data_IF_316475470080
#
_entry.id   IF_316475470080
#
_cell.length_a   1.000
_cell.length_b   1.000
_cell.length_c   1.000
_cell.angle_alpha   90.00
_cell.angle_beta   90.00
_cell.angle_gamma   90.00
#
_symmetry.space_group_name_H-M   'P 1'
#
loop_
_entity.id
_entity.type
_entity.pdbx_description
1 polymer ?
#
# COMPACT_ATOMS: atom_id res chain seq x y z
N UNK A 1 21.95 9.02 -7.95
CA UNK A 1 21.78 7.57 -8.43
C UNK A 1 20.42 8.07 -6.61
N UNK A 2 19.37 7.75 -7.07
CA UNK A 2 17.69 7.56 -6.38
C UNK A 2 18.42 6.39 -5.09
N UNK A 3 17.93 6.36 -4.32
CA UNK A 3 17.50 5.27 -3.38
C UNK A 3 16.12 4.68 -3.35
N UNK A 4 16.66 3.39 -3.82
CA UNK A 4 15.52 2.42 -4.47
C UNK A 4 14.94 1.76 -3.16
N UNK A 5 13.89 1.66 -3.02
CA UNK A 5 13.55 0.67 -2.18
C UNK A 5 12.54 -0.46 -1.99
N UNK A 6 12.84 -1.55 -1.01
CA UNK A 6 11.95 -2.34 -1.22
C UNK A 6 10.90 -2.67 -0.16
N UNK A 7 9.63 -2.61 -0.47
CA UNK A 7 8.90 -2.27 0.86
C UNK A 7 7.91 -2.90 0.56
N UNK A 8 6.69 -3.72 2.02
CA UNK A 8 5.97 -4.95 1.57
C UNK A 8 4.84 -4.63 2.61
N UNK A 9 3.62 -5.16 2.42
CA UNK A 9 2.63 -5.19 3.46
C UNK A 9 1.11 -5.37 2.83
N UNK A 10 0.41 -5.04 3.96
CA UNK A 10 -1.46 -5.19 3.48
C UNK A 10 -1.96 -3.72 2.87
N UNK A 11 -2.26 -3.99 1.62
CA UNK A 11 -3.03 -3.43 0.75
C UNK A 11 -4.09 -2.88 1.75
N UNK A 12 -4.21 -1.63 2.00
CA UNK A 12 -5.59 -1.47 3.27
C UNK A 12 -6.46 -0.26 2.03
N UNK A 13 -6.14 0.21 0.82
CA UNK A 13 -6.68 0.56 -0.34
C UNK A 13 -6.22 0.97 -1.11
N UNK A 14 -6.92 1.35 -2.09
CA UNK A 14 -6.72 1.24 -3.71
C UNK A 14 -7.88 2.61 -4.46
N UNK A 15 -6.78 3.62 -5.74
CA UNK A 15 -7.53 4.48 -5.94
C UNK A 15 -6.82 4.75 -7.71
N UNK A 16 -7.53 4.73 -7.90
CA UNK A 16 -7.40 4.97 -9.64
C UNK A 16 -7.57 6.09 -9.82
N UNK A 17 -7.08 6.87 -10.31
CA UNK A 17 -6.99 8.43 -10.61
C UNK A 17 -7.39 8.99 -11.90
N UNK A 18 -7.41 10.14 -12.50
CA UNK A 18 -8.25 10.88 -13.43
C UNK A 18 -6.67 10.90 -14.81
N UNK A 19 -5.48 10.77 -14.26
CA UNK A 19 -4.39 10.97 -14.65
C UNK A 19 -3.62 9.48 -15.37
N UNK A 20 -4.85 8.62 -15.10
CA UNK A 20 -3.94 7.11 -15.22
C UNK A 20 -2.69 6.48 -14.18
N UNK A 21 -3.06 7.38 -13.24
CA UNK A 21 -1.66 6.52 -11.84
C UNK A 21 -2.67 5.77 -11.11
N UNK A 22 -2.39 4.87 -10.70
CA UNK A 22 -2.44 3.83 -9.64
C UNK A 22 -2.25 4.22 -8.32
N UNK A 23 -2.90 4.52 -7.08
CA UNK A 23 -2.21 4.77 -5.89
C UNK A 23 -2.77 3.84 -4.56
N UNK A 24 -1.76 2.58 -4.06
CA UNK A 24 -2.13 1.89 -3.36
C UNK A 24 -1.43 2.28 -2.00
N UNK A 25 -2.43 2.50 -1.04
CA UNK A 25 -2.48 2.66 0.92
C UNK A 25 -1.92 1.07 1.29
N UNK A 26 -0.32 1.57 1.87
CA UNK A 26 -0.25 -0.02 2.18
C UNK A 26 0.02 0.14 3.56
N UNK A 27 -0.14 -0.90 4.64
CA UNK A 27 0.57 -0.95 5.81
C UNK A 27 1.76 -1.29 5.80
N UNK A 28 2.80 -1.20 6.43
CA UNK A 28 4.20 -1.37 5.95
C UNK A 28 4.02 -2.60 7.19
N UNK A 29 4.57 -3.85 6.58
CA UNK A 29 5.30 -5.00 7.57
C UNK A 29 6.28 -5.22 7.18
N UNK A 30 7.20 -5.80 8.32
CA UNK A 30 8.18 -6.44 7.86
C UNK A 30 8.19 -7.49 7.12
N UNK A 31 9.02 -8.10 6.03
CA UNK A 31 9.73 -9.24 5.45
C UNK A 31 10.18 -10.44 6.15
N UNK A 32 9.35 -11.72 5.40
CA UNK A 32 10.74 -12.55 5.79
C UNK A 32 11.65 -13.13 4.95
N UNK A 33 11.97 -13.94 4.51
CA UNK A 33 13.23 -13.93 4.10
C UNK A 33 13.06 -14.12 2.05
N UNK A 34 11.77 -14.54 2.29
CA UNK A 34 10.92 -14.54 1.11
C UNK A 34 10.38 -13.64 0.01
N UNK A 35 10.56 -12.12 0.87
CA UNK A 35 10.30 -10.83 0.66
C UNK A 35 8.64 -11.06 1.05
N UNK A 36 7.84 -12.15 1.63
CA UNK A 36 6.71 -12.07 1.96
C UNK A 36 6.51 -11.07 3.11
N UNK A 37 5.52 -10.24 3.20
CA UNK A 37 4.90 -9.46 4.70
C UNK A 37 4.11 -10.51 5.77
N UNK A 38 5.03 -9.96 6.55
CA UNK A 38 4.64 -10.95 7.85
C UNK A 38 3.28 -10.77 8.75
N UNK A 39 2.39 -10.90 8.45
CA UNK A 39 0.89 -10.69 8.79
C UNK A 39 0.62 -11.37 10.62
N UNK A 40 1.50 -12.06 11.08
CA UNK A 40 1.52 -12.18 12.16
C UNK A 40 2.61 -11.99 13.50
N UNK A 41 2.51 -11.42 14.35
CA UNK A 41 3.45 -11.54 15.10
C UNK A 41 4.50 -10.64 14.82
N UNK A 42 4.78 -9.73 14.39
CA UNK A 42 4.91 -8.46 13.88
C UNK A 42 4.39 -7.08 13.73
N UNK A 43 4.98 -5.92 14.09
CA UNK A 43 4.93 -4.38 14.81
C UNK A 43 4.96 -3.93 12.99
N UNK A 44 3.71 -3.30 12.95
CA UNK A 44 3.47 -2.47 11.61
C UNK A 44 4.75 -1.52 11.84
N UNK A 45 5.28 -1.18 11.36
CA UNK A 45 5.87 0.45 10.60
C UNK A 45 5.52 1.37 10.36
N UNK A 46 3.94 1.26 9.76
CA UNK A 46 3.06 2.72 8.95
C UNK A 46 2.57 2.39 8.04
N UNK A 47 2.09 3.58 7.58
CA UNK A 47 1.30 3.31 6.05
C UNK A 47 2.17 4.29 4.85
N UNK A 48 2.55 3.78 3.72
CA UNK A 48 2.99 4.73 2.67
C UNK A 48 1.97 3.93 1.31
N UNK A 49 2.22 4.88 0.67
CA UNK A 49 1.67 5.35 -0.60
C UNK A 49 2.65 4.69 -1.96
N UNK A 50 1.98 3.98 -2.73
CA UNK A 50 2.99 2.86 -3.67
C UNK A 50 1.87 3.81 -4.90
N UNK A 51 2.74 4.08 -5.69
CA UNK A 51 2.21 5.34 -6.81
C UNK A 51 2.56 4.57 -8.13
N UNK A 52 1.52 3.86 -8.46
CA UNK A 52 2.03 2.75 -10.15
C UNK A 52 1.73 3.96 -11.06
N UNK A 53 2.16 3.67 -12.14
CA UNK A 53 2.02 4.70 -13.40
C UNK A 53 0.99 3.66 -14.11
N UNK A 54 0.85 2.37 -13.99
CA UNK A 54 -0.73 1.78 -14.44
C UNK A 54 -1.62 1.30 -13.77
N UNK A 55 -2.58 0.82 -14.42
CA UNK A 55 -3.51 0.70 -14.03
C UNK A 55 -3.52 -0.48 -12.98
N UNK A 56 -3.99 -0.86 -12.24
CA UNK A 56 -4.49 -2.13 -11.04
C UNK A 56 -5.51 -2.20 -11.04
N UNK A 57 -6.18 -3.44 -11.07
CA UNK A 57 -7.35 -3.77 -10.92
C UNK A 57 -7.85 -3.87 -9.72
N UNK A 58 -8.97 -3.41 -9.48
CA UNK A 58 -9.36 -3.09 -7.77
C UNK A 58 -10.02 -4.76 -7.15
N UNK A 59 -10.29 -5.28 -8.11
CA UNK A 59 -10.69 -7.05 -7.86
C UNK A 59 -8.98 -7.96 -7.53
N UNK A 60 -8.12 -7.39 -7.86
CA UNK A 60 -6.78 -8.43 -7.57
C UNK A 60 -6.15 -7.48 -6.35
N UNK A 61 -6.06 -5.77 -6.54
CA UNK A 61 -5.41 -5.49 -5.48
C UNK A 61 -5.96 -4.88 -4.46
N UNK A 62 -7.04 -5.38 -4.32
CA UNK A 62 -8.04 -5.00 -2.71
C UNK A 62 -7.69 -5.14 -1.70
N UNK A 63 -8.36 -4.56 -0.58
CA UNK A 63 -7.59 -4.66 0.85
C UNK A 63 -7.24 -5.83 1.41
N UNK A 64 -6.56 -5.97 2.32
CA UNK A 64 -6.46 -7.43 2.79
C UNK A 64 -5.24 -8.36 2.17
N UNK A 65 -4.97 -8.05 0.92
CA UNK A 65 -3.80 -8.84 -0.08
C UNK A 65 -2.69 -8.35 0.68
N UNK A 66 -1.48 -9.17 0.21
CA UNK A 66 -0.31 -8.43 0.46
C UNK A 66 0.64 -8.51 -0.40
N UNK A 67 1.44 -7.17 -0.91
CA UNK A 67 2.00 -6.59 -2.01
C UNK A 67 3.19 -6.66 -1.26
N UNK A 68 4.39 -6.61 -2.22
CA UNK A 68 5.86 -5.97 -2.43
C UNK A 68 5.82 -4.80 -3.33
N UNK A 69 6.30 -4.14 -2.90
CA UNK A 69 6.76 -2.65 -3.70
C UNK A 69 8.28 -2.01 -3.57
N UNK A 70 8.79 -2.62 -5.28
CA UNK A 70 10.28 -1.99 -5.49
C UNK A 70 10.16 -0.49 -5.96
N UNK A 71 10.60 0.62 -5.61
CA UNK A 71 10.54 2.29 -6.35
C UNK A 71 11.06 3.10 -5.37
N UNK A 72 11.55 4.30 -5.99
CA UNK A 72 12.16 5.40 -5.56
C UNK A 72 11.40 6.27 -4.23
N UNK A 73 11.56 6.79 -3.69
CA UNK A 73 11.15 7.29 -2.58
C UNK A 73 10.77 8.82 -2.90
N UNK A 74 9.76 9.17 -3.26
CA UNK A 74 9.56 10.49 -4.45
C UNK A 74 8.99 11.90 -2.92
N UNK A 75 8.70 11.47 -1.78
CA UNK A 75 8.66 12.56 -0.92
C UNK A 75 7.76 11.87 0.16
N UNK A 76 6.92 12.82 0.59
CA UNK A 76 5.76 12.77 1.20
C UNK A 76 4.39 13.45 0.76
N UNK A 77 2.95 13.03 1.10
CA UNK A 77 2.02 13.21 0.74
C UNK A 77 1.29 13.68 2.14
N UNK A 78 0.47 14.70 2.47
CA UNK A 78 -0.52 14.76 3.19
C UNK A 78 -1.86 14.03 2.98
N UNK A 79 -2.61 13.19 4.24
CA UNK A 79 -3.39 12.56 4.06
C UNK A 79 -4.20 12.31 5.51
N UNK A 80 -5.27 11.70 5.47
CA UNK A 80 -6.22 11.47 6.85
C UNK A 80 -5.82 9.79 7.12
N UNK A 81 -6.36 9.64 8.30
CA UNK A 81 -6.45 8.85 8.89
C UNK A 81 -7.68 8.72 10.02
N UNK A 82 -9.03 8.09 9.54
CA UNK A 82 -9.65 8.51 10.49
C UNK A 82 -9.41 10.71 9.93
N UNK A 83 -9.68 11.17 11.22
CA UNK A 83 -9.72 12.77 11.49
C UNK A 83 -8.51 12.98 11.61
N UNK A 84 -7.27 12.55 12.04
CA UNK A 84 -5.86 12.66 12.02
C UNK A 84 -5.02 13.06 10.48
N UNK A 85 -4.64 14.16 10.32
CA UNK A 85 -3.42 14.39 9.52
C UNK A 85 -2.41 13.35 9.95
N UNK A 86 -2.12 12.96 8.30
CA UNK A 86 -0.90 11.92 8.39
C UNK A 86 -0.12 12.05 7.30
N UNK A 87 1.36 12.26 7.42
CA UNK A 87 1.96 12.70 6.06
C UNK A 87 2.91 11.12 5.81
N UNK A 88 2.26 10.68 4.67
CA UNK A 88 2.34 9.09 4.14
C UNK A 88 3.83 9.54 3.19
N UNK A 89 4.71 8.79 3.63
CA UNK A 89 5.91 8.58 2.50
C UNK A 89 5.75 8.13 1.32
N UNK A 90 5.62 8.48 -0.23
CA UNK A 90 5.67 8.16 -1.31
C UNK A 90 6.73 7.49 -1.73
N UNK A 91 5.95 6.19 -2.02
CA UNK A 91 6.98 5.39 -3.30
C UNK A 91 6.09 5.58 -5.06
N UNK A 92 7.47 5.61 -5.83
CA UNK A 92 6.87 6.10 -7.21
C UNK A 92 7.57 4.44 -7.58
N UNK A 93 6.51 3.54 -7.85
CA UNK A 93 6.71 1.96 -7.86
C UNK A 93 7.21 1.54 -9.18
N UNK A 94 8.11 0.81 -9.34
CA UNK A 94 9.12 0.13 -11.12
C UNK A 94 8.26 -1.11 -10.97
N UNK A 95 8.34 -1.83 -9.42
CA UNK A 95 7.54 -3.31 -10.13
C UNK A 95 6.73 -3.59 -8.52
N UNK A 96 5.47 -4.41 -8.31
CA UNK A 96 4.74 -4.50 -7.70
C UNK A 96 4.49 -6.28 -8.08
N UNK A 97 4.77 -6.76 -6.79
CA UNK A 97 4.77 -8.52 -6.75
C UNK A 97 3.33 -8.46 -5.86
N UNK A 98 2.56 -8.72 -6.23
CA UNK A 98 0.99 -9.25 -5.58
C UNK A 98 1.01 -10.84 -5.78
N UNK A 99 1.16 -11.11 -3.54
CA UNK A 99 0.79 -12.24 -3.13
C UNK A 99 -0.33 -12.89 -3.67
N UNK A 100 -0.34 -14.84 -3.86
CA UNK A 100 -1.78 -15.44 -4.12
C UNK A 100 -2.13 -15.18 -2.76
N UNK A 101 -3.64 -15.05 -3.26
CA UNK A 101 -4.78 -15.25 -2.14
C UNK A 101 -4.69 -16.35 -1.62
N UNK A 102 -4.43 -16.51 -0.43
CA UNK A 102 -4.38 -18.35 0.20
C UNK A 102 -5.61 -18.33 1.01
N UNK A 103 -6.93 -17.63 0.58
CA UNK A 103 -8.21 -17.95 1.21
C UNK A 103 -8.17 -17.71 2.71
N UNK A 104 -7.23 -17.72 3.46
CA UNK A 104 -6.61 -17.03 4.54
C UNK A 104 -6.75 -15.03 5.38
N UNK A 105 -7.79 -15.02 4.76
CA UNK A 105 -8.40 -13.43 4.97
C UNK A 105 -8.42 -13.28 6.38
N UNK A 106 -7.46 -12.63 6.83
CA UNK A 106 -6.99 -12.20 8.52
C UNK A 106 -8.11 -11.97 9.36
N UNK A 107 -8.85 -12.79 9.68
CA UNK A 107 -10.47 -12.87 10.38
C UNK A 107 -10.43 -11.53 10.89
N UNK A 108 -11.31 -10.15 10.60
CA UNK A 108 -12.01 -9.52 11.10
C UNK A 108 -11.91 -8.53 10.13
N UNK A 109 -13.34 -8.07 10.26
CA UNK A 109 -13.86 -6.40 9.62
C UNK A 109 -12.98 -5.06 10.18
N UNK A 110 -12.13 -5.43 9.25
CA UNK A 110 -11.56 -4.23 9.80
C UNK A 110 -12.06 -3.06 8.50
N UNK A 111 -12.62 -2.13 9.10
CA UNK A 111 -12.93 -0.88 8.81
C UNK A 111 -12.46 0.09 8.62
N UNK A 112 -11.56 0.17 7.66
CA UNK A 112 -10.66 1.52 7.29
C UNK A 112 -11.44 2.38 6.16
N UNK A 113 -11.38 3.52 7.14
CA UNK A 113 -12.37 4.85 6.75
C UNK A 113 -11.76 5.16 5.29
N UNK A 114 -12.66 4.94 3.60
CA UNK A 114 -12.15 5.30 2.70
C UNK A 114 -11.98 6.66 2.68
N UNK A 115 -10.70 6.69 2.56
CA UNK A 115 -10.21 8.58 2.78
C UNK A 115 -10.47 8.72 1.06
N UNK A 116 -11.55 8.84 0.65
CA UNK A 116 -12.00 9.43 -0.83
C UNK A 116 -11.46 11.07 -0.32
N UNK A 117 -10.10 11.55 -1.09
CA UNK A 117 -9.82 12.60 -1.31
C UNK A 117 -10.12 13.15 -2.53
N UNK A 118 -11.89 13.80 -2.74
CA UNK A 118 -12.00 14.48 -3.25
C UNK A 118 -11.21 15.58 -3.45
N UNK A 119 -10.53 16.06 -4.31
CA UNK A 119 -10.08 17.40 -4.39
C UNK A 119 -11.27 18.26 -4.90
N UNK A 120 -11.49 19.26 -4.51
CA UNK A 120 -11.83 20.26 -4.97
C UNK A 120 -11.34 21.66 -5.13
#
# INVERSE_FOLDING_TARGET
>A
MGETFLWGGLILGIDNREDGTTVLEILALPLDDSGRPMTRGAEPGGRFLAVSTEFRDPAEYRAGRQVLALGDLTGFEEGRIGEATYRYPKLAVEALHLWRDDGRSPGSSWHFGIGLGIGL
#
